data_IF_584740240942
#
_entry.id   IF_584740240942
#
_cell.length_a   1.000
_cell.length_b   1.000
_cell.length_c   1.000
_cell.angle_alpha   90.00
_cell.angle_beta   90.00
_cell.angle_gamma   90.00
#
_symmetry.space_group_name_H-M   'P 1'
#
loop_
_entity.id
_entity.type
_entity.pdbx_description
1 polymer ?
#
# COMPACT_ATOMS: atom_id res chain seq x y z
N UNK A 1 -2.87 12.70 13.77
CA UNK A 1 -3.69 11.50 13.20
C UNK A 1 -3.13 10.63 12.24
N UNK A 2 -3.20 9.30 12.78
CA UNK A 2 -2.98 8.56 11.49
C UNK A 2 -3.10 8.59 9.62
N UNK A 3 -2.12 8.29 8.91
CA UNK A 3 -2.86 7.89 7.69
C UNK A 3 -2.51 6.91 6.97
N UNK A 4 -3.59 6.32 6.43
CA UNK A 4 -3.58 4.81 5.80
C UNK A 4 -3.33 4.96 4.25
N UNK A 5 -2.85 4.41 3.70
CA UNK A 5 -2.44 4.06 2.39
C UNK A 5 -3.44 2.54 2.09
N UNK A 6 -3.94 2.74 1.14
CA UNK A 6 -4.26 1.54 1.08
C UNK A 6 -4.59 1.42 -0.61
N UNK A 7 -3.94 -0.35 -0.38
CA UNK A 7 -3.77 -0.51 -2.34
C UNK A 7 -4.80 -1.91 -2.31
N UNK A 8 -5.15 -1.98 -3.93
CA UNK A 8 -5.68 -3.21 -4.06
C UNK A 8 -4.40 -3.63 -5.32
N UNK A 9 -3.75 -4.31 -5.30
CA UNK A 9 -2.47 -4.64 -6.60
C UNK A 9 -2.91 -6.43 -6.72
N UNK A 10 -3.46 -6.05 -8.26
CA UNK A 10 -3.12 -7.16 -9.18
C UNK A 10 -2.27 -7.28 -10.28
N UNK A 11 -1.38 -8.11 -9.60
CA UNK A 11 0.20 -8.65 -10.62
C UNK A 11 -0.92 -9.38 -11.60
N UNK A 12 -0.06 -9.14 -13.05
CA UNK A 12 -0.05 -10.12 -14.18
C UNK A 12 0.29 -11.43 -14.03
N UNK A 13 1.43 -11.56 -13.73
CA UNK A 13 2.42 -12.27 -13.21
C UNK A 13 2.94 -12.57 -11.94
N UNK A 14 2.47 -13.06 -10.96
CA UNK A 14 3.18 -12.62 -9.83
C UNK A 14 4.26 -13.32 -9.72
N UNK A 15 5.38 -14.14 -10.15
CA UNK A 15 6.38 -14.76 -10.47
C UNK A 15 7.74 -13.53 -10.44
N UNK A 16 6.46 -12.52 -11.83
CA UNK A 16 8.02 -11.68 -12.05
C UNK A 16 7.48 -10.78 -11.27
N UNK A 17 6.46 -10.23 -10.43
CA UNK A 17 6.09 -9.29 -9.53
C UNK A 17 7.18 -9.59 -8.55
N UNK A 18 7.43 -10.83 -7.64
CA UNK A 18 8.34 -11.37 -7.05
C UNK A 18 9.93 -11.43 -7.25
N UNK A 19 10.06 -11.67 -8.23
CA UNK A 19 11.47 -11.35 -8.92
C UNK A 19 11.90 -9.83 -9.19
N UNK A 20 10.50 -8.77 -9.43
CA UNK A 20 10.99 -7.19 -9.37
C UNK A 20 12.00 -7.06 -7.75
N UNK A 21 12.02 -7.31 -6.79
CA UNK A 21 12.75 -7.32 -5.35
C UNK A 21 11.65 -5.65 -5.03
N UNK A 22 10.37 -5.36 -5.47
CA UNK A 22 9.48 -4.91 -4.94
C UNK A 22 8.73 -5.47 -3.71
N UNK A 23 8.26 -6.75 -3.16
CA UNK A 23 7.90 -7.13 -1.66
C UNK A 23 8.70 -7.15 -0.79
N UNK A 24 10.49 -7.21 -1.15
CA UNK A 24 11.24 -7.00 0.08
C UNK A 24 11.65 -5.50 -0.16
N UNK A 25 11.50 -4.71 -0.91
CA UNK A 25 12.62 -2.97 -0.67
C UNK A 25 11.37 -2.02 -0.40
N UNK A 26 10.21 -2.22 -0.74
CA UNK A 26 9.17 -1.39 -0.68
C UNK A 26 9.23 -1.35 1.29
N UNK A 27 8.32 -2.45 1.97
CA UNK A 27 8.66 -2.23 3.39
C UNK A 27 10.00 -1.55 4.06
N UNK A 28 10.90 -1.79 3.86
CA UNK A 28 11.68 -0.91 4.22
C UNK A 28 11.99 0.45 4.05
N UNK A 29 11.44 0.89 2.64
CA UNK A 29 11.55 1.85 2.71
C UNK A 29 10.61 2.70 3.43
N UNK A 30 9.62 2.48 3.10
CA UNK A 30 8.33 2.83 4.46
C UNK A 30 8.39 2.94 5.43
N UNK A 31 9.08 2.15 5.93
CA UNK A 31 9.32 2.12 7.62
C UNK A 31 10.33 3.34 8.18
N UNK A 32 11.12 3.26 6.78
CA UNK A 32 12.22 5.10 7.26
C UNK A 32 10.76 5.81 7.29
N UNK A 33 9.60 6.45 6.38
CA UNK A 33 8.84 7.18 7.00
C UNK A 33 7.66 6.84 8.02
N UNK A 34 8.21 5.58 8.79
CA UNK A 34 7.14 5.38 9.97
C UNK A 34 6.11 4.24 9.46
N UNK A 35 6.34 4.03 8.78
CA UNK A 35 4.97 2.84 8.18
C UNK A 35 4.67 1.99 8.50
N UNK A 36 3.85 1.23 8.64
CA UNK A 36 3.85 -0.29 9.50
C UNK A 36 2.12 -0.75 8.94
N UNK A 37 2.73 -2.17 8.23
CA UNK A 37 1.89 -3.08 7.80
C UNK A 37 0.90 -3.28 8.36
N UNK A 38 -0.23 -2.93 8.09
CA UNK A 38 -2.02 -3.25 9.14
C UNK A 38 -2.11 -4.54 8.36
N UNK A 39 -2.42 -4.84 7.17
CA UNK A 39 -2.78 -5.71 6.45
C UNK A 39 -1.93 -5.75 4.96
N UNK A 40 -1.31 -7.17 4.47
CA UNK A 40 -0.45 -7.19 3.40
C UNK A 40 -1.13 -9.14 2.96
N UNK A 41 -1.95 -8.50 1.77
CA UNK A 41 -1.92 -9.64 0.83
C UNK A 41 -3.48 -11.08 1.58
N UNK A 42 -3.34 -10.53 3.41
CA UNK A 42 -4.53 -11.64 3.66
C UNK A 42 -6.12 -11.90 3.07
N UNK A 43 -6.19 -12.83 3.80
CA UNK A 43 -7.74 -13.13 3.69
C UNK A 43 -8.86 -11.97 3.76
N UNK A 44 -9.78 -11.94 2.45
CA UNK A 44 -10.56 -10.49 2.15
C UNK A 44 -11.99 -11.03 1.79
N UNK A 45 -13.23 -10.73 2.22
CA UNK A 45 -14.21 -11.31 1.77
C UNK A 45 -15.14 -9.99 1.44
N UNK A 46 -15.85 -10.14 0.63
CA UNK A 46 -16.40 -9.14 0.01
C UNK A 46 -18.36 -9.25 0.40
N UNK A 47 -18.13 -8.07 1.93
CA UNK A 47 -19.26 -8.20 2.27
C UNK A 47 -20.71 -7.63 1.29
N UNK A 48 -20.20 -6.49 1.04
CA UNK A 48 -21.38 -5.88 -0.24
C UNK A 48 -20.76 -5.08 -0.97
N UNK A 49 -21.51 -5.10 -2.57
CA UNK A 49 -20.92 -4.49 -3.39
C UNK A 49 -20.83 -5.28 -4.43
N UNK A 50 -20.16 -4.77 -5.74
CA UNK A 50 -19.78 -5.46 -6.65
C UNK A 50 -17.96 -5.58 -6.99
N UNK A 51 -17.40 -4.69 -5.78
CA UNK A 51 -15.70 -4.36 -5.78
C UNK A 51 -15.24 -5.66 -5.29
N UNK A 52 -14.54 -6.46 -6.42
CA UNK A 52 -14.05 -7.63 -5.83
C UNK A 52 -12.45 -7.32 -5.76
N UNK A 53 -11.57 -6.76 -4.57
CA UNK A 53 -9.94 -6.30 -4.16
C UNK A 53 -9.53 -7.96 -4.39
N UNK A 54 -8.80 -7.83 -5.52
CA UNK A 54 -7.51 -9.21 -5.84
C UNK A 54 -6.10 -9.62 -4.49
N UNK A 55 -6.20 -8.30 -4.15
CA UNK A 55 -5.16 -8.33 -3.39
C UNK A 55 -4.80 -6.86 -2.31
N UNK A 56 -5.47 -6.84 -1.32
CA UNK A 56 -5.11 -5.92 -0.53
C UNK A 56 -4.10 -5.57 0.39
N UNK A 57 -3.46 -4.24 0.53
CA UNK A 57 -2.50 -3.86 1.25
C UNK A 57 -3.08 -2.86 2.28
N UNK A 58 -2.43 -2.49 3.37
CA UNK A 58 -2.64 -1.65 4.33
C UNK A 58 -1.43 -0.73 5.07
N UNK A 59 -1.15 0.15 4.94
CA UNK A 59 -0.28 0.44 5.27
C UNK A 59 -0.27 1.84 6.19
N UNK A 60 -0.20 1.89 7.31
CA UNK A 60 -0.08 3.09 8.29
C UNK A 60 0.90 3.68 8.37
N UNK A 61 0.87 5.28 8.65
CA UNK A 61 1.58 5.96 9.13
C UNK A 61 1.31 6.96 9.83
N UNK A 62 2.26 7.52 10.50
CA UNK A 62 2.25 8.46 11.83
C UNK A 62 1.30 9.80 11.22
N UNK A 63 1.44 10.29 10.09
CA UNK A 63 0.99 11.78 9.86
C UNK A 63 0.48 11.45 8.05
N UNK A 64 -0.44 12.25 7.48
CA UNK A 64 -0.96 13.00 6.21
C UNK A 64 0.62 12.95 5.55
N UNK A 65 1.10 13.76 6.04
CA UNK A 65 2.46 14.28 5.77
C UNK A 65 3.40 13.26 5.38
N UNK A 66 3.33 12.56 6.66
CA UNK A 66 4.12 10.67 6.12
C UNK A 66 4.08 9.99 5.40
N UNK A 67 3.09 9.78 5.10
CA UNK A 67 2.22 8.95 3.86
C UNK A 67 2.71 9.58 2.19
N UNK A 68 2.34 11.31 2.38
CA UNK A 68 2.97 11.52 1.29
C UNK A 68 4.17 11.67 1.35
N UNK A 69 4.80 11.84 1.96
CA UNK A 69 6.94 12.15 1.55
C UNK A 69 7.17 10.45 1.26
N UNK A 70 6.22 9.37 2.03
CA UNK A 70 7.28 8.26 1.20
C UNK A 70 7.05 8.12 -0.03
N UNK A 71 4.96 8.21 -0.43
CA UNK A 71 4.61 7.70 -2.12
C UNK A 71 5.71 8.49 -2.74
N UNK A 72 6.05 10.10 -2.01
CA UNK A 72 6.15 10.83 -3.45
C UNK A 72 7.94 10.67 -3.69
N UNK A 73 8.69 9.52 -2.44
CA UNK A 73 10.02 9.94 -2.35
C UNK A 73 10.81 9.26 -3.49
N UNK A 74 12.35 9.81 -3.72
CA UNK A 74 12.94 9.53 -4.73
C UNK A 74 13.31 7.96 -4.46
N UNK A 75 13.83 7.20 -3.22
CA UNK A 75 14.09 5.90 -3.52
C UNK A 75 12.73 4.74 -3.47
N UNK A 76 11.53 5.40 -3.77
CA UNK A 76 10.84 4.92 -4.03
C UNK A 76 9.88 4.21 -5.31
N UNK A 77 10.27 5.66 -5.97
CA UNK A 77 9.79 5.82 -7.39
C UNK A 77 10.41 4.89 -8.41
N UNK A 78 11.14 4.24 -8.49
CA UNK A 78 11.79 2.74 -9.19
C UNK A 78 11.00 1.77 -9.07
N UNK A 79 10.28 1.55 -7.30
CA UNK A 79 9.56 0.43 -7.57
C UNK A 79 8.02 1.05 -7.43
N UNK A 80 7.34 2.13 -7.54
CA UNK A 80 6.62 2.40 -7.76
C UNK A 80 6.20 2.57 -9.51
N UNK A 81 6.72 2.48 -10.23
CA UNK A 81 6.67 2.43 -11.47
C UNK A 81 7.03 0.89 -12.23
N UNK A 82 7.72 0.43 -11.46
CA UNK A 82 7.34 -1.56 -11.29
C UNK A 82 6.48 -1.75 -11.06
N UNK A 83 5.54 -1.58 -10.10
CA UNK A 83 4.14 -1.59 -9.73
C UNK A 83 3.24 -1.78 -10.36
N UNK A 84 3.32 0.20 -11.18
CA UNK A 84 2.41 0.52 -12.72
C UNK A 84 2.72 -0.76 -13.18
N UNK A 85 4.00 -1.20 -13.67
CA UNK A 85 4.12 -1.63 -14.98
C UNK A 85 3.77 -2.98 -14.94
N UNK A 86 3.94 -3.74 -14.20
CA UNK A 86 3.61 -5.00 -13.51
C UNK A 86 2.52 -5.85 -13.07
N UNK A 87 1.61 -4.51 -12.31
CA UNK A 87 0.19 -4.86 -11.53
C UNK A 87 -0.75 -3.86 -12.61
N UNK A 88 -1.71 -4.21 -12.19
CA UNK A 88 -3.28 -3.57 -12.41
C UNK A 88 -3.91 -3.38 -10.44
N UNK A 89 -3.17 -1.68 -10.51
CA UNK A 89 -3.36 -1.32 -8.84
C UNK A 89 -3.96 -0.41 -8.68
N UNK A 90 -4.96 -0.13 -7.77
CA UNK A 90 -5.75 1.36 -7.67
C UNK A 90 -5.42 1.55 -5.96
N UNK A 91 -5.05 2.67 -5.42
CA UNK A 91 -4.36 2.87 -4.14
C UNK A 91 -5.16 4.14 -3.88
N UNK A 92 -5.51 4.34 -2.77
CA UNK A 92 -6.14 5.27 -2.12
C UNK A 92 -5.28 6.00 -0.65
N UNK A 93 -5.22 7.36 -0.32
CA UNK A 93 -4.64 7.50 0.99
C UNK A 93 -6.04 8.30 1.58
N UNK A 94 -5.87 7.71 3.02
CA UNK A 94 -6.87 8.13 3.47
C UNK A 94 -6.85 8.55 5.34
N UNK A 95 -7.31 9.41 5.50
CA UNK A 95 -6.59 10.28 6.56
C UNK A 95 -7.62 9.35 8.02
N UNK A 96 -6.53 9.24 8.98
CA UNK A 96 -7.47 8.52 9.76
C UNK A 96 -7.91 9.63 11.35
N UNK A 97 -9.14 8.96 11.95
CA UNK A 97 -9.25 10.17 12.53
C UNK A 97 -8.70 9.82 13.84
N UNK A 98 -9.26 10.41 15.21
CA UNK A 98 -8.47 10.78 16.06
C UNK A 98 -8.86 9.29 16.66
N UNK A 99 -8.01 9.15 17.70
CA UNK A 99 -8.24 7.76 18.81
C UNK A 99 -9.50 7.61 19.48
N UNK A 100 -10.33 9.11 19.90
CA UNK A 100 -11.36 8.88 20.47
C UNK A 100 -12.68 8.39 19.52
N UNK A 101 -13.30 7.60 19.92
CA UNK A 101 -14.33 7.57 19.06
C UNK A 101 -15.61 8.62 19.14
N UNK A 102 -16.23 8.28 17.79
CA UNK A 102 -17.35 9.41 17.22
C UNK A 102 -18.39 8.51 17.85
#
# INVERSE_FOLDING_TARGET
>A
MSAFLIADVSPADMQAYRGSGYLEAVPNIAAEYGGVYRARGGKAEVLEGEWQPKRLVVIEFPSWDRLQAFYHCEAYAPYRDIRQRLTESHIVALEGTDATPK
#
